data_IF_058539717118
#
_entry.id   IF_058539717118
#
_cell.length_a   1.000
_cell.length_b   1.000
_cell.length_c   1.000
_cell.angle_alpha   90.00
_cell.angle_beta   90.00
_cell.angle_gamma   90.00
#
_symmetry.space_group_name_H-M   'P 1'
#
loop_
_entity.id
_entity.type
_entity.pdbx_description
1 polymer ?
#
# COMPACT_ATOMS: atom_id res chain seq x y z
N UNK A 1 1.49 12.98 -4.67
CA UNK A 1 0.42 13.60 -4.61
C UNK A 1 0.21 15.10 -5.58
N UNK A 2 0.84 15.88 -5.64
CA UNK A 2 0.80 17.00 -6.67
C UNK A 2 1.24 16.90 -8.02
N UNK A 3 2.23 15.62 -8.11
CA UNK A 3 2.18 15.00 -9.80
C UNK A 3 1.42 14.29 -10.26
N UNK A 4 0.30 13.98 -9.46
CA UNK A 4 -1.36 13.15 -9.63
C UNK A 4 -2.06 14.23 -9.89
N UNK A 5 -2.16 16.09 -9.74
CA UNK A 5 -3.02 16.22 -9.71
C UNK A 5 -2.72 17.73 -10.79
N UNK A 6 -1.70 17.51 -11.64
CA UNK A 6 -1.56 18.33 -11.98
C UNK A 6 -2.17 18.13 -13.51
N UNK A 7 -2.96 18.94 -13.96
CA UNK A 7 -3.45 19.42 -15.72
C UNK A 7 -2.98 18.35 -16.82
N UNK A 8 -1.46 18.12 -16.83
CA UNK A 8 -0.65 17.30 -17.57
C UNK A 8 -0.09 17.12 -16.85
N UNK A 9 -0.13 15.69 -17.13
CA UNK A 9 -0.01 14.58 -16.16
C UNK A 9 1.45 13.65 -16.97
N UNK A 10 2.29 13.57 -16.15
CA UNK A 10 3.51 13.04 -16.70
C UNK A 10 3.18 11.62 -16.41
N UNK A 11 2.80 10.94 -17.36
CA UNK A 11 2.19 9.15 -17.04
C UNK A 11 2.88 8.07 -16.49
N UNK A 12 4.57 8.32 -17.33
CA UNK A 12 5.40 7.11 -17.02
C UNK A 12 5.69 7.76 -15.76
N UNK A 13 6.28 8.57 -15.10
CA UNK A 13 6.41 9.22 -13.86
C UNK A 13 5.36 8.43 -12.95
N UNK A 14 4.48 9.36 -13.38
CA UNK A 14 3.22 9.13 -12.16
C UNK A 14 3.11 7.38 -11.77
N UNK A 15 3.17 6.58 -13.11
CA UNK A 15 2.87 5.43 -13.11
C UNK A 15 3.59 4.84 -12.10
N UNK A 16 5.00 5.09 -12.95
CA UNK A 16 6.97 4.28 -11.97
C UNK A 16 6.62 4.57 -11.07
N UNK A 17 6.14 5.87 -10.19
CA UNK A 17 6.31 6.11 -8.67
C UNK A 17 4.96 5.24 -7.79
N UNK A 18 3.51 5.72 -8.22
CA UNK A 18 2.96 4.95 -8.12
C UNK A 18 3.39 3.28 -7.83
N UNK A 19 3.82 2.41 -8.75
CA UNK A 19 4.10 1.17 -9.01
C UNK A 19 5.16 0.77 -7.89
N UNK A 20 6.31 1.40 -7.68
CA UNK A 20 7.30 1.57 -6.28
C UNK A 20 6.82 2.09 -5.04
N UNK A 21 5.70 2.86 -4.83
CA UNK A 21 5.68 3.11 -3.48
C UNK A 21 4.11 1.77 -3.23
N UNK A 22 3.36 1.56 -3.70
CA UNK A 22 2.82 -0.49 -3.71
C UNK A 22 3.61 -1.22 -3.88
N UNK A 23 4.87 -1.59 -4.21
CA UNK A 23 5.75 -2.24 -3.61
C UNK A 23 6.44 -2.55 -2.91
N UNK A 24 6.61 -1.31 -2.32
CA UNK A 24 7.36 -1.20 -0.64
C UNK A 24 6.19 -1.34 0.62
N UNK A 25 4.93 -0.83 -0.03
CA UNK A 25 3.78 -1.27 0.92
C UNK A 25 3.15 -2.64 1.11
N UNK A 26 3.38 -3.42 -0.17
CA UNK A 26 2.99 -5.01 -0.05
C UNK A 26 4.19 -5.42 0.88
N UNK A 27 5.51 -5.60 0.25
CA UNK A 27 6.74 -5.66 0.76
C UNK A 27 6.59 -5.63 2.64
N UNK A 28 6.60 -4.20 2.90
CA UNK A 28 6.17 -3.87 4.27
C UNK A 28 5.23 -4.94 4.53
N UNK A 29 4.09 -5.38 4.19
CA UNK A 29 2.79 -6.13 4.91
C UNK A 29 3.11 -7.53 5.00
N UNK A 30 4.22 -7.74 3.94
CA UNK A 30 4.18 -9.31 3.74
C UNK A 30 5.31 -9.87 5.03
N UNK A 31 6.10 -8.75 4.99
CA UNK A 31 7.02 -8.90 6.02
C UNK A 31 6.78 -9.01 6.94
N UNK A 32 6.07 -8.02 7.58
CA UNK A 32 5.23 -8.10 9.20
C UNK A 32 4.05 -9.04 9.66
N UNK A 33 3.91 -9.82 8.72
CA UNK A 33 2.93 -10.98 9.02
C UNK A 33 3.21 -12.25 8.56
N UNK A 34 4.71 -12.15 8.45
CA UNK A 34 5.53 -13.37 7.45
C UNK A 34 4.76 -14.07 6.75
N UNK A 35 4.26 -13.55 5.56
CA UNK A 35 3.52 -13.81 4.78
C UNK A 35 4.41 -15.19 4.09
N UNK A 36 3.80 -15.96 3.28
CA UNK A 36 4.50 -17.05 2.46
C UNK A 36 5.18 -16.46 1.06
N UNK A 37 6.42 -15.67 1.78
CA UNK A 37 7.38 -15.04 0.09
C UNK A 37 8.59 -15.42 0.83
N UNK A 38 8.83 -16.25 -0.65
CA UNK A 38 10.45 -16.84 0.03
C UNK A 38 11.51 -15.47 0.00
N UNK A 39 12.27 -15.17 0.52
CA UNK A 39 13.06 -13.63 1.02
C UNK A 39 13.97 -13.75 -0.26
N UNK A 40 14.34 -12.84 -1.12
CA UNK A 40 15.20 -12.90 -1.95
C UNK A 40 16.54 -11.87 -1.58
N UNK A 41 17.62 -12.50 -2.16
CA UNK A 41 18.91 -11.47 -1.79
C UNK A 41 19.89 -11.22 -3.24
N UNK A 42 19.73 -9.71 -3.69
CA UNK A 42 18.85 -8.74 -3.41
C UNK A 42 16.85 -8.95 -2.96
N UNK A 43 16.24 -8.40 -2.23
CA UNK A 43 15.14 -8.05 -2.47
C UNK A 43 14.00 -7.54 -3.07
N UNK A 44 14.16 -8.09 -4.70
CA UNK A 44 13.67 -7.61 -5.73
C UNK A 44 12.59 -8.55 -5.77
N UNK A 45 11.23 -8.00 -6.03
CA UNK A 45 9.66 -8.77 -5.88
C UNK A 45 9.18 -8.14 -7.15
N UNK A 46 8.49 -8.79 -7.07
CA UNK A 46 7.00 -8.13 -8.47
C UNK A 46 5.58 -7.65 -7.36
N UNK A 47 5.44 -7.15 -7.52
CA UNK A 47 3.86 -6.50 -7.44
C UNK A 47 2.82 -8.15 -7.42
N UNK A 48 3.16 -8.65 -8.36
CA UNK A 48 2.22 -9.70 -8.26
C UNK A 48 2.80 -11.00 -7.49
N UNK A 49 4.08 -10.98 -7.36
CA UNK A 49 4.51 -12.01 -5.94
C UNK A 49 4.41 -11.12 -4.65
N UNK A 50 3.93 -10.26 -4.22
CA UNK A 50 3.83 -9.73 -2.93
C UNK A 50 2.26 -9.70 -2.89
N UNK A 51 1.35 -9.21 -3.98
CA UNK A 51 0.24 -9.09 -3.81
C UNK A 51 -0.70 -10.86 -3.51
N UNK A 52 0.42 -11.69 -4.17
CA UNK A 52 -0.35 -13.30 -3.89
C UNK A 52 0.13 -14.03 -2.85
N UNK A 53 0.87 -13.02 -2.15
CA UNK A 53 1.61 -13.65 -0.78
C UNK A 53 0.60 -13.31 0.27
N UNK A 54 -0.26 -12.35 0.58
CA UNK A 54 -0.85 -12.28 1.34
C UNK A 54 -2.21 -13.14 1.06
N UNK A 55 -2.47 -13.94 2.11
CA UNK A 55 -3.49 -14.63 2.22
C UNK A 55 -4.89 -14.55 1.76
N UNK A 56 -6.05 -14.86 1.48
CA UNK A 56 -7.39 -14.45 1.71
C UNK A 56 -7.94 -14.00 3.34
N UNK A 57 -7.20 -14.79 3.48
CA UNK A 57 -7.59 -14.53 5.70
C UNK A 57 -6.93 -13.73 6.32
N UNK A 58 -5.93 -13.15 5.38
CA UNK A 58 -5.03 -12.08 6.70
C UNK A 58 -5.65 -11.16 5.64
N UNK A 59 -5.65 -11.01 4.37
CA UNK A 59 -6.14 -10.06 3.27
C UNK A 59 -8.17 -9.20 4.21
N UNK A 60 -8.69 -10.38 4.33
CA UNK A 60 -9.81 -10.18 4.86
C UNK A 60 -10.00 -9.61 6.60
N UNK A 61 -9.03 -9.38 7.43
CA UNK A 61 -8.75 -9.12 8.63
C UNK A 61 -8.12 -8.13 8.76
N UNK A 62 -7.22 -7.86 7.55
CA UNK A 62 -6.44 -6.78 7.67
C UNK A 62 -7.49 -5.09 7.97
N UNK A 63 -6.88 -3.90 8.83
CA UNK A 63 -7.42 -3.01 8.86
C UNK A 63 -6.26 -2.02 10.14
N UNK A 64 -6.88 -0.83 9.78
CA UNK A 64 -5.95 0.10 10.32
C UNK A 64 -6.71 1.01 11.19
N UNK A 65 -6.60 1.37 12.52
CA UNK A 65 -7.47 2.23 13.20
C UNK A 65 -6.55 3.85 13.40
N UNK A 66 -6.82 4.82 13.09
CA UNK A 66 -5.84 6.06 13.11
C UNK A 66 -7.51 6.80 14.70
N UNK A 67 -6.40 7.23 14.98
CA UNK A 67 -6.66 7.84 16.65
C UNK A 67 -6.13 9.31 16.21
N UNK A 68 -7.44 10.55 16.03
CA UNK A 68 -7.39 11.90 16.23
C UNK A 68 -7.21 11.88 17.66
N UNK A 69 -6.78 13.77 17.66
CA UNK A 69 -6.29 14.00 18.96
C UNK A 69 -7.26 14.25 20.29
N UNK A 70 -8.29 14.20 19.89
CA UNK A 70 -9.87 14.08 20.56
C UNK A 70 -10.32 12.54 20.99
N UNK A 71 -9.65 11.41 20.66
CA UNK A 71 -9.01 10.04 20.96
C UNK A 71 -10.34 9.40 20.42
N UNK A 72 -10.83 9.95 19.27
CA UNK A 72 -11.71 9.06 17.88
C UNK A 72 -11.69 8.21 17.27
N UNK A 73 -11.71 6.76 17.03
CA UNK A 73 -10.97 6.03 16.31
C UNK A 73 -11.86 5.90 15.10
N UNK A 74 -10.82 6.14 14.17
CA UNK A 74 -11.50 5.70 12.57
C UNK A 74 -11.13 3.96 12.21
N UNK A 75 -11.59 3.28 11.85
CA UNK A 75 -11.53 1.60 11.54
C UNK A 75 -11.72 2.24 9.55
N UNK A 76 -10.34 1.84 9.31
CA UNK A 76 -10.40 1.57 8.22
C UNK A 76 -9.70 -0.14 7.19
N UNK A 77 -10.50 -0.77 6.56
CA UNK A 77 -10.77 -1.71 5.91
C UNK A 77 -9.48 -1.96 5.22
N UNK A 78 -8.40 -2.60 4.96
CA UNK A 78 -7.52 -2.26 3.92
C UNK A 78 -7.63 -3.69 3.05
N UNK A 79 -8.48 -4.28 2.91
CA UNK A 79 -9.06 -5.20 1.99
C UNK A 79 -9.31 -4.10 0.26
N UNK A 80 -10.28 -3.60 0.72
CA UNK A 80 -10.80 -2.94 -0.46
C UNK A 80 -9.54 -2.17 -1.01
N UNK A 81 -8.48 -1.49 -0.59
CA UNK A 81 -7.34 -0.37 -0.78
C UNK A 81 -6.56 -1.26 -1.69
N UNK A 82 -6.32 -2.26 -0.74
CA UNK A 82 -5.21 -3.46 -1.59
C UNK A 82 -5.48 -3.86 -3.19
N UNK A 83 -7.28 -4.22 -2.88
CA UNK A 83 -8.08 -4.88 -4.35
C UNK A 83 -8.07 -3.77 -5.42
N UNK A 84 -8.30 -2.38 -5.17
CA UNK A 84 -8.56 -1.44 -5.91
C UNK A 84 -6.94 -1.51 -6.65
N UNK A 85 -5.75 -1.02 -5.65
CA UNK A 85 -4.39 -1.39 -6.08
C UNK A 85 -3.38 -2.19 -6.72
N UNK A 86 -3.95 -3.30 -6.44
CA UNK A 86 -3.05 -4.88 -7.52
C UNK A 86 -4.48 -4.85 -8.37
N UNK A 87 -5.52 -4.79 -8.85
CA UNK A 87 -6.22 -4.54 -9.88
C UNK A 87 -5.58 -3.59 -11.19
N UNK A 88 -4.90 -2.54 -10.38
CA UNK A 88 -3.98 -1.56 -11.31
C UNK A 88 -2.93 -1.86 -11.94
N UNK A 89 -2.44 -2.78 -11.19
CA UNK A 89 -0.75 -2.99 -11.28
C UNK A 89 -0.33 -3.33 -12.97
N UNK A 90 -0.98 -3.70 -13.45
CA UNK A 90 -0.32 -3.75 -15.00
C UNK A 90 -0.57 -2.47 -15.12
N UNK A 91 -0.99 -1.37 -14.91
CA UNK A 91 -0.28 0.04 -15.64
C UNK A 91 0.65 0.63 -15.48
N UNK A 92 1.47 -0.18 -14.18
CA UNK A 92 2.98 0.48 -13.45
C UNK A 92 3.54 -0.48 -14.88
N UNK A 93 3.45 -1.84 -15.40
CA UNK A 93 4.22 -2.58 -16.38
C UNK A 93 4.33 -1.71 -17.59
N UNK A 94 2.92 -1.50 -18.38
CA UNK A 94 2.90 -0.98 -19.64
C UNK A 94 3.32 0.43 -19.63
N UNK A 95 2.81 1.50 -18.98
CA UNK A 95 3.43 2.79 -18.82
C UNK A 95 4.33 3.08 -18.00
N UNK A 96 4.58 2.30 -16.76
CA UNK A 96 6.14 3.23 -16.12
C UNK A 96 7.22 2.58 -16.50
N UNK A 97 7.16 1.40 -17.19
CA UNK A 97 7.79 -0.21 -17.66
C UNK A 97 8.83 -0.04 -18.68
N UNK A 98 7.73 -0.60 -19.30
CA UNK A 98 8.12 -0.99 -20.80
C UNK A 98 7.52 -0.04 -22.15
N UNK A 99 7.04 1.12 -21.59
CA UNK A 99 6.44 2.40 -22.87
C UNK A 99 5.96 1.15 -24.17
N UNK A 100 5.16 0.63 -24.15
CA UNK A 100 4.71 -0.24 -25.28
C UNK A 100 3.48 0.13 -26.01
N UNK A 101 3.91 0.35 -27.22
CA UNK A 101 2.80 0.90 -28.04
C UNK A 101 1.41 1.18 -28.13
N UNK A 102 0.34 -0.17 -27.30
CA UNK A 102 -0.49 -0.33 -27.32
C UNK A 102 -1.20 1.00 -26.22
N UNK A 103 -0.28 1.59 -25.72
CA UNK A 103 -0.62 2.84 -24.79
C UNK A 103 -1.79 3.56 -24.99
N UNK A 104 -2.49 3.74 -26.41
CA UNK A 104 -3.29 4.74 -27.05
C UNK A 104 -4.85 4.20 -26.57
N UNK A 105 -4.68 2.81 -25.99
CA UNK A 105 -6.15 2.61 -24.84
C UNK A 105 -6.32 2.49 -23.24
N UNK A 106 -5.17 3.32 -22.95
CA UNK A 106 -5.02 3.70 -21.44
C UNK A 106 -4.99 5.31 -21.56
N UNK A 107 -6.12 5.75 -20.48
CA UNK A 107 -5.97 7.00 -20.28
C UNK A 107 -5.21 7.45 -19.07
N UNK A 108 -5.01 9.13 -19.37
CA UNK A 108 -4.70 9.51 -17.95
C UNK A 108 -5.06 9.49 -16.74
N UNK A 109 -6.56 9.23 -17.04
CA UNK A 109 -7.21 8.79 -15.67
C UNK A 109 -7.60 7.86 -15.04
N UNK A 110 -7.03 6.80 -15.78
CA UNK A 110 -6.77 5.41 -15.40
C UNK A 110 -5.39 5.47 -14.67
N UNK A 111 -4.38 6.39 -15.16
CA UNK A 111 -3.12 6.68 -14.63
C UNK A 111 -3.36 7.12 -13.32
N UNK A 112 -4.08 8.48 -13.44
CA UNK A 112 -4.32 8.73 -12.16
C UNK A 112 -5.17 8.02 -11.35
N UNK A 113 -5.94 7.00 -11.41
CA UNK A 113 -6.93 6.67 -10.45
C UNK A 113 -6.29 5.15 -10.11
N UNK A 114 -4.92 4.98 -10.65
CA UNK A 114 -4.18 3.86 -9.97
C UNK A 114 -3.36 4.49 -9.01
N UNK A 115 -3.17 5.67 -9.04
CA UNK A 115 -2.11 6.41 -8.62
C UNK A 115 -2.64 6.91 -7.22
N UNK A 116 -3.87 7.26 -7.42
CA UNK A 116 -4.69 7.61 -5.97
C UNK A 116 -5.14 6.81 -5.11
N UNK A 117 -5.67 5.33 -6.21
CA UNK A 117 -5.57 4.37 -4.77
C UNK A 117 -4.37 3.68 -4.19
N UNK A 118 -3.15 3.81 -5.04
CA UNK A 118 -1.57 3.54 -4.65
C UNK A 118 -1.67 4.54 -2.90
N UNK A 119 -2.34 5.76 -3.38
CA UNK A 119 -2.01 6.96 -2.13
C UNK A 119 -3.12 6.63 -1.55
N UNK A 120 -4.25 6.56 -1.83
CA UNK A 120 -4.95 5.90 -0.71
C UNK A 120 -4.66 4.75 0.76
N UNK A 121 -4.47 3.92 -0.26
CA UNK A 121 -3.50 2.76 0.95
C UNK A 121 -2.54 3.09 1.60
N UNK A 122 -1.56 4.45 1.02
CA UNK A 122 0.18 5.02 1.65
C UNK A 122 -0.82 5.68 3.06
N UNK A 123 -1.60 6.62 2.65
CA UNK A 123 -2.74 7.51 3.68
C UNK A 123 -3.05 6.38 5.01
N UNK A 124 -3.50 5.62 4.17
CA UNK A 124 -4.36 4.43 5.27
C UNK A 124 -3.08 3.99 6.45
N UNK A 125 -2.10 3.62 5.77
CA UNK A 125 -1.08 2.72 6.71
C UNK A 125 -0.10 3.63 7.16
N UNK A 126 0.02 5.27 6.86
CA UNK A 126 1.14 6.04 7.09
C UNK A 126 0.20 7.08 8.60
N UNK A 127 0.92 6.97 9.53
CA UNK A 127 0.57 7.85 10.53
C UNK A 127 0.53 9.42 10.14
N UNK A 128 -0.26 9.93 10.13
CA UNK A 128 -0.59 11.46 9.68
C UNK A 128 -0.05 12.29 11.26
N UNK A 129 0.40 11.60 12.24
CA UNK A 129 0.92 12.88 13.20
C UNK A 129 2.66 12.59 12.99
N UNK A 130 2.96 11.02 13.08
CA UNK A 130 4.69 10.89 13.00
C UNK A 130 4.97 10.76 11.48
N UNK A 131 4.44 10.02 10.36
CA UNK A 131 4.49 9.86 9.14
C UNK A 131 5.50 8.48 9.10
N UNK A 132 5.28 7.67 10.46
CA UNK A 132 6.07 6.20 10.58
C UNK A 132 4.70 5.41 10.00
N UNK A 133 5.22 4.40 9.36
CA UNK A 133 4.22 2.95 9.20
C UNK A 133 4.38 2.31 10.70
N UNK A 134 3.55 1.55 10.60
CA UNK A 134 3.17 0.35 11.94
C UNK A 134 4.20 -0.33 12.31
N UNK A 135 5.33 -0.40 13.26
CA UNK A 135 6.22 -0.88 13.45
C UNK A 135 6.60 -1.57 14.50
N UNK A 136 5.68 -1.26 15.77
CA UNK A 136 5.86 -1.61 17.37
C UNK A 136 4.75 -2.57 17.35
N UNK A 137 5.47 -3.62 18.25
CA UNK A 137 4.24 -4.41 18.56
C UNK A 137 4.38 -4.58 20.00
N UNK A 138 4.95 -3.64 20.54
CA UNK A 138 5.07 -3.66 22.35
C UNK A 138 3.82 -3.63 23.23
N UNK A 139 2.59 -3.64 22.61
CA UNK A 139 0.77 -3.74 23.11
C UNK A 139 0.64 -4.91 23.12
N UNK A 140 1.10 -6.21 22.30
CA UNK A 140 0.50 -7.43 22.43
C UNK A 140 -0.28 -7.68 21.37
N UNK A 141 -1.30 -6.59 21.39
CA UNK A 141 -2.90 -6.32 20.09
C UNK A 141 -2.90 -6.40 19.18
N UNK A 142 -1.94 -4.98 18.24
CA UNK A 142 -1.71 -4.39 17.25
C UNK A 142 -0.32 -4.13 17.08
N UNK A 143 -0.34 -3.62 15.72
CA UNK A 143 1.00 -2.69 15.31
C UNK A 143 0.85 -1.62 15.74
N UNK A 144 1.89 -0.63 16.01
CA UNK A 144 1.70 0.95 16.16
C UNK A 144 2.95 1.59 15.84
N UNK A 145 2.58 2.84 14.95
CA UNK A 145 3.72 3.71 14.97
C UNK A 145 4.72 4.06 15.87
N UNK A 146 5.48 4.18 15.50
CA UNK A 146 6.80 4.81 16.36
C UNK A 146 6.85 5.31 16.99
N UNK A 147 7.46 5.61 18.39
CA UNK A 147 7.52 5.94 19.47
C UNK A 147 6.82 6.41 20.32
N UNK A 148 6.12 7.46 20.72
CA UNK A 148 5.45 7.77 21.69
C UNK A 148 3.86 8.15 20.79
N UNK A 149 4.29 8.37 19.74
CA UNK A 149 2.61 8.44 18.69
C UNK A 149 1.53 7.34 19.52
N UNK A 150 1.85 5.99 18.64
CA UNK A 150 0.88 5.30 18.94
C UNK A 150 -0.88 5.80 18.69
N UNK A 151 -0.91 6.83 17.29
CA UNK A 151 -1.92 7.07 16.76
C UNK A 151 -2.50 6.59 15.64
N UNK A 152 -1.53 5.35 15.00
CA UNK A 152 -2.04 4.91 14.42
C UNK A 152 -1.70 3.04 14.41
N UNK A 153 -3.10 1.68 14.46
CA UNK A 153 -2.42 0.79 14.85
C UNK A 153 -3.03 0.05 13.31
N UNK A 154 -2.19 -0.96 13.23
CA UNK A 154 -2.19 -2.18 12.67
C UNK A 154 -2.67 -3.63 12.94
N UNK A 155 -3.81 -3.61 12.39
CA UNK A 155 -4.44 -5.13 13.02
C UNK A 155 -4.97 -6.26 11.62
N UNK A 156 -4.30 -7.39 12.07
CA UNK A 156 -3.85 -7.76 12.89
C UNK A 156 -3.04 -7.92 13.49
N UNK A 157 -2.36 -8.49 14.95
CA UNK A 157 -0.78 -8.76 15.24
C UNK A 157 0.33 -9.15 14.96
N UNK A 158 -0.38 -11.13 14.49
CA UNK A 158 -0.03 -12.16 13.79
C UNK A 158 -1.14 -12.27 12.47
N UNK A 159 -0.97 -12.95 11.51
CA UNK A 159 -1.56 -13.60 10.40
C UNK A 159 -2.45 -14.49 11.15
N UNK A 160 -3.99 -14.88 11.14
CA UNK A 160 -4.86 -15.37 11.05
C UNK A 160 -4.60 -17.27 10.71
N UNK A 161 -4.88 -18.11 11.25
CA UNK A 161 -4.42 -19.49 11.14
C UNK A 161 -4.53 -19.94 9.98
#
# INVERSE_FOLDING_TARGET
RTAVSTPHLDRQKVASAAGVLLEQLLDTLTWRYACSLPRKNPPSYTLGELSSAISGKLLSTLRVEQIDSDGTIHEIPLKPLIEACTQGSWIRNQVGAHFNIDEATISDNDVRQFAQNTLALADALQCDHCRQLPANNKTGEHWSCGGTCKKLRLHPLQKPA
#
